data_IF_764628981899
#
_entry.id   IF_764628981899
#
_cell.length_a   1.000
_cell.length_b   1.000
_cell.length_c   1.000
_cell.angle_alpha   90.00
_cell.angle_beta   90.00
_cell.angle_gamma   90.00
#
_symmetry.space_group_name_H-M   'P 1'
#
loop_
_entity.id
_entity.type
_entity.pdbx_description
1 polymer ?
#
# COMPACT_ATOMS: atom_id res chain seq x y z
N UNK A 1 6.22 -7.98 -7.16
CA UNK A 1 5.11 -7.07 -6.29
C UNK A 1 4.32 -7.84 -4.98
N UNK A 2 4.24 -7.25 -3.80
CA UNK A 2 3.37 -7.82 -2.63
C UNK A 2 2.33 -9.10 -3.02
N UNK A 3 1.98 -9.03 -4.08
CA UNK A 3 0.62 -10.37 -4.23
C UNK A 3 1.43 -11.19 -5.05
N UNK A 4 2.65 -11.15 -5.25
CA UNK A 4 3.82 -12.16 -5.40
C UNK A 4 3.29 -13.62 -5.29
N UNK A 5 3.23 -13.11 -4.08
CA UNK A 5 3.21 -14.57 -2.33
C UNK A 5 2.39 -15.45 -2.49
N UNK A 6 0.91 -15.10 -2.99
CA UNK A 6 -0.02 -15.62 -2.49
C UNK A 6 -0.84 -15.80 -4.24
N UNK A 7 -1.74 -17.23 -4.06
CA UNK A 7 -1.87 -18.44 -4.88
C UNK A 7 -3.01 -17.13 -5.81
N UNK A 8 -3.33 -17.58 -7.00
CA UNK A 8 -4.83 -17.21 -7.62
C UNK A 8 -6.28 -17.74 -7.21
N UNK A 9 -6.25 -18.94 -6.21
CA UNK A 9 -7.19 -19.12 -5.77
C UNK A 9 -7.38 -18.49 -4.15
N UNK A 10 -6.08 -18.29 -3.36
CA UNK A 10 -6.37 -17.35 -2.17
C UNK A 10 -6.90 -16.35 -2.32
N UNK A 11 -5.94 -15.21 -3.77
CA UNK A 11 -6.66 -14.20 -4.52
C UNK A 11 -8.15 -14.00 -4.52
N UNK A 12 -9.03 -15.27 -4.98
CA UNK A 12 -10.11 -15.23 -5.25
C UNK A 12 -10.86 -14.72 -3.91
N UNK A 13 -10.29 -16.09 -3.02
CA UNK A 13 -11.25 -16.38 -1.36
C UNK A 13 -11.03 -14.56 -0.64
N UNK A 14 -10.19 -13.73 -1.15
CA UNK A 14 -10.24 -12.27 -0.51
C UNK A 14 -10.56 -11.27 -1.26
N UNK A 15 -11.16 -11.51 -2.16
CA UNK A 15 -11.74 -10.74 -3.54
C UNK A 15 -10.78 -9.61 -3.44
N UNK A 16 -9.83 -10.23 -4.03
CA UNK A 16 -8.46 -9.13 -4.20
C UNK A 16 -8.62 -8.57 -5.49
N UNK A 17 -9.23 -8.80 -6.40
CA UNK A 17 -9.76 -8.22 -7.71
C UNK A 17 -10.47 -6.65 -7.48
N UNK A 18 -11.59 -6.72 -6.11
CA UNK A 18 -12.33 -5.69 -5.79
C UNK A 18 -11.51 -4.64 -5.05
N UNK A 19 -10.66 -5.38 -4.30
CA UNK A 19 -9.51 -4.43 -3.10
C UNK A 19 -8.04 -5.18 -2.95
N UNK A 20 -6.75 -4.25 -3.21
CA UNK A 20 -5.89 -4.67 -3.36
C UNK A 20 -5.42 -4.89 -1.82
N UNK A 21 -5.60 -4.36 -0.82
CA UNK A 21 -5.35 -4.31 0.49
C UNK A 21 -6.40 -5.36 1.17
N UNK A 22 -7.10 -5.76 0.60
CA UNK A 22 -7.50 -7.41 1.39
C UNK A 22 -6.86 -8.46 1.44
N UNK A 23 -5.62 -8.77 0.90
CA UNK A 23 -4.34 -9.11 1.01
C UNK A 23 -3.72 -8.23 2.56
N UNK A 24 -4.35 -7.89 3.25
CA UNK A 24 -3.68 -7.38 4.73
C UNK A 24 -4.87 -7.47 5.68
N UNK A 25 -6.24 -6.97 5.13
CA UNK A 25 -7.43 -6.76 5.95
C UNK A 25 -7.39 -8.84 6.88
N UNK A 26 -7.38 -9.12 5.31
CA UNK A 26 -7.67 -10.86 5.26
C UNK A 26 -6.28 -11.53 6.20
N UNK A 27 -5.26 -11.09 6.81
CA UNK A 27 -4.07 -11.69 6.94
C UNK A 27 -3.56 -12.19 6.29
N UNK A 28 -3.36 -12.18 4.85
CA UNK A 28 -2.70 -13.55 4.03
C UNK A 28 -0.96 -13.29 3.93
N UNK A 29 -0.93 -11.60 4.12
CA UNK A 29 0.62 -11.40 4.30
C UNK A 29 0.85 -10.23 5.96
N UNK A 30 1.87 -10.49 6.35
CA UNK A 30 2.60 -9.95 7.66
C UNK A 30 2.40 -8.34 7.13
N UNK A 31 1.42 -7.35 7.72
CA UNK A 31 1.76 -6.30 7.75
C UNK A 31 2.05 -5.15 8.79
N UNK A 32 2.22 -3.85 9.19
CA UNK A 32 1.82 -3.41 9.75
C UNK A 32 0.98 -2.51 9.67
N UNK A 33 -0.13 -1.88 10.44
CA UNK A 33 -1.09 -0.84 10.13
C UNK A 33 -1.48 -0.12 11.01
N UNK A 34 -2.33 0.82 11.15
CA UNK A 34 -2.55 2.19 11.40
C UNK A 34 -1.57 2.75 11.78
N UNK A 35 -1.23 3.74 13.09
CA UNK A 35 -0.30 4.06 13.16
C UNK A 35 1.17 3.42 12.77
N UNK A 36 1.27 2.40 12.98
CA UNK A 36 2.70 1.67 13.23
C UNK A 36 2.83 2.09 11.32
N UNK A 37 1.90 0.97 11.00
CA UNK A 37 2.11 1.74 9.01
C UNK A 37 2.38 3.10 8.68
N UNK A 38 1.97 3.88 9.75
CA UNK A 38 2.09 5.59 9.00
C UNK A 38 3.76 5.76 9.34
N UNK A 39 4.39 5.10 10.79
CA UNK A 39 5.16 5.39 10.93
C UNK A 39 6.45 4.98 10.40
N UNK A 40 6.56 3.95 10.08
CA UNK A 40 7.30 3.01 9.00
C UNK A 40 6.92 3.56 7.69
N UNK A 41 5.91 3.86 6.95
CA UNK A 41 6.02 4.84 5.92
C UNK A 41 6.69 5.95 5.76
N UNK A 42 7.12 6.98 6.77
CA UNK A 42 7.11 8.08 7.34
C UNK A 42 8.78 7.79 7.04
N UNK A 43 9.57 6.60 7.65
CA UNK A 43 10.83 6.58 8.04
C UNK A 43 11.48 5.93 6.85
N UNK A 44 10.75 5.77 5.59
CA UNK A 44 11.18 5.33 4.63
C UNK A 44 11.42 6.66 3.85
N UNK A 45 13.18 7.24 3.57
CA UNK A 45 13.34 7.97 3.13
C UNK A 45 13.11 7.44 1.85
N UNK A 46 12.67 8.06 0.61
CA UNK A 46 12.88 8.24 -0.79
C UNK A 46 13.14 9.56 -1.74
N UNK A 47 13.49 9.33 -2.08
CA UNK A 47 14.13 10.05 -3.85
C UNK A 47 13.17 9.72 -4.67
N UNK A 48 12.75 8.70 -4.93
CA UNK A 48 11.65 8.57 -5.51
C UNK A 48 10.51 7.64 -5.49
N UNK A 49 9.58 7.32 -6.12
CA UNK A 49 8.18 6.28 -5.68
C UNK A 49 7.18 6.24 -6.51
N UNK A 50 6.23 5.21 -6.73
CA UNK A 50 5.51 5.41 -7.24
C UNK A 50 4.08 5.35 -6.92
N UNK A 51 3.11 6.05 -7.58
CA UNK A 51 1.57 6.37 -6.54
C UNK A 51 0.85 5.97 -7.74
N UNK A 52 -0.17 4.63 -7.32
CA UNK A 52 -1.05 4.58 -8.22
C UNK A 52 -2.90 4.35 -7.27
N UNK A 53 -3.70 4.73 -7.74
CA UNK A 53 -5.01 4.75 -7.31
C UNK A 53 -5.23 3.39 -8.08
N UNK A 54 -6.22 2.71 -7.12
CA UNK A 54 -6.71 1.08 -6.93
C UNK A 54 -7.52 0.91 -8.49
N UNK A 55 -8.40 2.35 -8.74
CA UNK A 55 -9.47 2.39 -9.52
C UNK A 55 -9.21 2.84 -10.65
N UNK A 56 -7.55 3.04 -11.26
CA UNK A 56 -7.25 3.80 -12.21
C UNK A 56 -6.20 2.99 -12.83
N UNK A 57 -6.09 3.60 -14.26
CA UNK A 57 -4.98 2.90 -14.68
C UNK A 57 -3.17 4.06 -15.09
N UNK A 58 -3.59 5.10 -14.25
CA UNK A 58 -2.50 5.84 -14.66
C UNK A 58 -1.96 5.41 -13.35
N UNK A 59 -0.09 5.20 -13.30
CA UNK A 59 0.40 5.33 -12.28
C UNK A 59 1.23 6.74 -12.43
N UNK A 60 1.93 7.36 -10.98
CA UNK A 60 2.35 8.83 -10.75
C UNK A 60 3.75 8.69 -10.66
N UNK A 61 4.70 8.82 -10.87
CA UNK A 61 5.95 8.99 -10.24
C UNK A 61 6.12 10.39 -9.51
N UNK A 62 6.55 10.17 -8.27
CA UNK A 62 6.64 11.13 -7.17
C UNK A 62 8.76 11.36 -7.39
N UNK A 63 9.11 12.57 -7.62
CA UNK A 63 10.28 12.71 -7.61
C UNK A 63 10.64 13.79 -6.15
N UNK A 64 11.59 14.01 -5.41
CA UNK A 64 11.47 14.10 -4.39
C UNK A 64 10.85 14.26 -3.00
N UNK A 65 10.29 12.72 -3.17
CA UNK A 65 8.93 12.13 -2.28
C UNK A 65 9.21 12.32 -0.67
N UNK A 66 10.44 12.79 -0.14
CA UNK A 66 11.01 12.50 1.20
C UNK A 66 10.16 13.00 2.36
N UNK A 67 8.89 14.31 1.75
CA UNK A 67 8.31 15.18 2.50
C UNK A 67 6.46 14.44 2.51
N UNK A 68 6.93 13.26 1.40
CA UNK A 68 5.61 12.87 1.35
C UNK A 68 5.38 12.03 2.29
N UNK A 69 3.99 12.12 3.47
CA UNK A 69 3.45 11.38 4.72
C UNK A 69 2.09 10.63 4.20
N UNK A 70 1.60 10.38 5.47
CA UNK A 70 0.49 9.54 5.65
C UNK A 70 -0.85 10.48 5.65
N UNK A 71 -0.89 11.71 6.32
CA UNK A 71 -1.41 12.95 6.39
C UNK A 71 -2.07 13.55 4.99
N UNK A 72 -0.92 13.33 3.99
CA UNK A 72 -1.17 13.81 2.80
C UNK A 72 -1.89 13.21 1.88
N UNK A 73 -1.97 12.15 2.17
CA UNK A 73 -2.70 10.83 1.20
C UNK A 73 -4.22 10.29 1.99
N UNK A 74 -4.44 11.25 3.31
CA UNK A 74 -5.92 10.90 3.93
C UNK A 74 -7.05 10.85 3.41
N UNK A 75 -7.11 12.08 2.54
CA UNK A 75 -8.16 12.31 1.46
C UNK A 75 -8.18 11.34 0.13
N UNK A 76 -7.21 10.87 0.38
CA UNK A 76 -7.03 9.94 -1.04
C UNK A 76 -8.26 8.53 -0.97
N UNK A 77 -8.47 7.99 -2.01
CA UNK A 77 -9.44 6.73 -2.28
C UNK A 77 -8.10 5.67 -1.67
N UNK A 78 -8.75 4.38 -2.60
CA UNK A 78 -7.98 3.57 -2.32
C UNK A 78 -6.10 3.10 -2.96
N UNK A 79 -5.60 4.20 -2.20
CA UNK A 79 -3.85 4.40 -3.08
C UNK A 79 -2.96 3.71 -2.35
N UNK A 80 -2.18 3.32 -3.45
CA UNK A 80 -1.01 2.67 -2.90
C UNK A 80 0.34 3.25 -4.08
N UNK A 81 1.19 3.15 -2.42
CA UNK A 81 2.57 4.00 -2.74
C UNK A 81 3.54 2.58 -2.49
N UNK A 82 4.55 2.93 -3.96
CA UNK A 82 5.78 2.00 -3.93
C UNK A 82 7.27 2.55 -3.90
N UNK A 83 8.15 1.79 -3.43
CA UNK A 83 9.44 2.21 -3.98
C UNK A 83 9.73 1.79 -5.37
N UNK A 84 11.03 2.10 -6.33
CA UNK A 84 10.74 1.36 -7.69
C UNK A 84 11.25 -0.13 -7.87
N UNK A 85 11.85 -0.50 -6.58
CA UNK A 85 11.84 -2.56 -6.69
C UNK A 85 10.90 -3.09 -5.97
N UNK A 86 9.65 -2.11 -5.92
CA UNK A 86 8.58 -3.71 -4.60
C UNK A 86 9.29 -3.62 -3.61
N UNK A 87 9.98 -3.10 -2.69
CA UNK A 87 10.24 -3.91 -1.40
C UNK A 87 9.52 -3.60 -0.25
N UNK A 88 8.90 -2.25 -0.71
CA UNK A 88 7.55 -2.10 0.60
C UNK A 88 6.53 -1.47 -0.47
N UNK A 89 5.57 -1.72 0.35
CA UNK A 89 4.44 -0.67 0.08
C UNK A 89 3.30 0.09 0.96
N UNK A 90 2.97 1.04 1.06
CA UNK A 90 2.04 1.31 1.66
C UNK A 90 0.54 1.56 1.21
N UNK A 91 -0.67 1.31 1.77
CA UNK A 91 -1.82 1.78 1.38
C UNK A 91 -2.42 2.23 1.64
N UNK A 92 -2.83 3.25 1.41
CA UNK A 92 -3.96 4.38 1.97
C UNK A 92 -5.47 3.92 1.84
N UNK A 93 -6.42 3.30 2.40
CA UNK A 93 -7.66 3.07 2.21
C UNK A 93 -8.42 4.10 2.42
N UNK A 94 -9.96 4.17 2.04
CA UNK A 94 -11.20 4.76 2.19
C UNK A 94 -11.94 4.41 3.15
N UNK A 95 -11.55 3.50 3.34
CA UNK A 95 -12.26 2.76 4.65
C UNK A 95 -12.04 3.19 5.68
N UNK A 96 -12.63 4.23 6.78
CA UNK A 96 -12.21 4.70 8.46
C UNK A 96 -11.67 3.54 8.87
N UNK A 97 -12.10 2.14 8.99
CA UNK A 97 -12.02 1.25 10.26
C UNK A 97 -10.58 0.09 9.56
N UNK A 98 -10.33 0.21 8.19
CA UNK A 98 -9.56 -0.57 7.71
C UNK A 98 -7.82 0.36 7.02
N UNK A 99 -6.82 -0.17 8.28
CA UNK A 99 -5.89 -0.33 7.36
C UNK A 99 -4.92 1.23 7.93
N UNK A 100 -4.79 2.31 7.46
CA UNK A 100 -3.50 2.11 6.16
C UNK A 100 -2.37 1.32 6.97
N UNK A 101 -2.24 0.36 5.56
CA UNK A 101 -0.84 -0.62 5.75
C UNK A 101 0.03 -0.60 5.32
N UNK A 102 1.55 -1.34 5.93
CA UNK A 102 2.72 -1.09 5.39
C UNK A 102 2.85 -2.50 5.66
N UNK A 103 3.79 -2.90 4.15
CA UNK A 103 4.62 -4.16 3.90
C UNK A 103 5.85 -3.89 3.63
N UNK A 104 6.76 -4.71 4.00
CA UNK A 104 7.81 -5.30 3.26
C UNK A 104 8.13 -6.36 3.26
N UNK A 105 9.00 -6.29 2.02
CA UNK A 105 9.78 -7.67 1.73
C UNK A 105 10.86 -7.96 2.95
N UNK A 106 10.89 -9.06 2.89
CA UNK A 106 12.30 -9.47 3.99
C UNK A 106 13.01 -10.15 2.59
#
# INVERSE_FOLDING_TARGET
MFADAISPQEKQSIYFDQFLWHIFSYEKLPCLEGKEAMRAFREMNRVICYLFYQEREETYMLINAENLRAEGLRNEHDVCVVDPHFMWTYVQTHEDYCGPYFYRKE
#
